data_IF_756452118970
#
_entry.id   IF_756452118970
#
_cell.length_a   1.000
_cell.length_b   1.000
_cell.length_c   1.000
_cell.angle_alpha   90.00
_cell.angle_beta   90.00
_cell.angle_gamma   90.00
#
_symmetry.space_group_name_H-M   'P 1'
#
loop_
_entity.id
_entity.type
_entity.pdbx_description
1 polymer ?
#
# COMPACT_ATOMS: atom_id res chain seq x y z
N UNK A 1 10.80 3.24 9.08
CA UNK A 1 10.34 3.48 7.49
C UNK A 1 8.34 3.27 8.37
N UNK A 2 7.62 3.88 7.77
CA UNK A 2 6.75 4.25 7.70
C UNK A 2 5.47 3.87 6.17
N UNK A 3 4.97 2.99 6.65
CA UNK A 3 4.23 2.16 5.36
C UNK A 3 2.35 2.67 5.58
N UNK A 4 1.78 3.28 4.58
CA UNK A 4 0.48 3.70 4.44
C UNK A 4 -0.33 3.10 2.96
N UNK A 5 -1.08 2.69 3.43
CA UNK A 5 -2.26 2.30 1.72
C UNK A 5 -3.45 3.87 2.11
N UNK A 6 -3.69 4.48 0.39
CA UNK A 6 -4.17 5.20 0.42
C UNK A 6 -5.04 5.26 -0.54
N UNK A 7 -6.38 5.82 -0.57
CA UNK A 7 -7.02 6.21 -1.88
C UNK A 7 -6.74 7.08 -2.91
N UNK A 8 -6.61 6.71 -3.87
CA UNK A 8 -6.26 7.93 -4.80
C UNK A 8 -7.86 8.44 -5.84
N UNK A 9 -8.65 9.20 -4.59
CA UNK A 9 -9.90 10.02 -5.35
C UNK A 9 -9.93 10.31 -7.11
N UNK A 10 -8.84 10.97 -7.12
CA UNK A 10 -8.36 11.41 -8.72
C UNK A 10 -8.11 10.79 -9.77
N UNK A 11 -7.94 9.37 -9.14
CA UNK A 11 -7.96 8.32 -10.36
C UNK A 11 -9.05 7.41 -10.31
N UNK A 12 -10.22 7.68 -9.40
CA UNK A 12 -11.54 7.27 -9.86
C UNK A 12 -12.06 6.86 -11.24
N UNK A 13 -11.99 5.44 -11.77
CA UNK A 13 -12.48 5.20 -13.12
C UNK A 13 -13.69 5.22 -13.31
N UNK A 14 -14.69 4.63 -14.80
CA UNK A 14 -15.48 4.74 -15.20
C UNK A 14 -16.48 4.14 -14.10
N UNK A 15 -15.92 3.16 -13.36
CA UNK A 15 -17.11 2.78 -12.90
C UNK A 15 -17.40 2.92 -11.32
N UNK A 16 -16.65 4.25 -10.90
CA UNK A 16 -16.72 4.49 -9.95
C UNK A 16 -15.66 3.79 -8.87
N UNK A 17 -14.59 3.13 -9.39
CA UNK A 17 -13.78 2.49 -8.48
C UNK A 17 -12.56 3.15 -8.04
N UNK A 18 -12.06 3.07 -7.32
CA UNK A 18 -10.54 3.66 -6.22
C UNK A 18 -9.68 3.35 -6.75
N UNK A 19 -8.24 3.76 -7.00
CA UNK A 19 -7.22 2.50 -6.84
C UNK A 19 -6.90 2.81 -5.19
N UNK A 20 -6.30 1.97 -4.67
CA UNK A 20 -5.53 1.84 -3.54
C UNK A 20 -3.63 1.79 -3.90
N UNK A 21 -3.55 2.88 -2.82
CA UNK A 21 -2.01 2.83 -3.46
C UNK A 21 -1.26 2.27 -2.03
N UNK A 22 0.54 1.85 -2.01
CA UNK A 22 0.88 1.29 -1.18
C UNK A 22 2.28 2.98 -0.84
N UNK A 23 1.98 3.57 -0.07
CA UNK A 23 3.40 4.71 0.57
C UNK A 23 4.43 4.09 1.33
N UNK A 24 5.67 4.03 1.05
CA UNK A 24 6.23 3.95 1.91
C UNK A 24 6.87 5.02 1.99
N UNK A 25 7.47 5.60 3.04
CA UNK A 25 7.91 6.87 3.93
C UNK A 25 9.21 6.66 4.24
N UNK A 26 10.59 6.74 3.69
CA UNK A 26 11.73 6.30 4.59
C UNK A 26 12.78 6.97 4.55
N UNK A 27 13.75 8.31 5.00
CA UNK A 27 15.46 8.80 4.52
C UNK A 27 14.41 9.80 3.98
N UNK A 28 13.54 10.97 4.07
CA UNK A 28 12.85 11.75 3.30
C UNK A 28 12.40 11.10 2.07
N UNK A 29 12.73 10.26 1.49
CA UNK A 29 11.74 9.74 0.20
C UNK A 29 10.16 9.07 0.71
N UNK A 30 10.19 8.80 -0.62
CA UNK A 30 8.50 8.33 -1.02
C UNK A 30 8.66 7.18 -2.18
N UNK A 31 8.49 5.98 -1.63
CA UNK A 31 7.93 5.01 -2.80
C UNK A 31 6.79 5.22 -2.30
N UNK A 32 5.67 5.12 -3.89
CA UNK A 32 4.54 5.29 -3.87
C UNK A 32 4.47 4.00 -5.26
N UNK A 33 3.64 2.85 -4.87
CA UNK A 33 3.17 1.72 -5.93
C UNK A 33 1.51 1.49 -5.57
N UNK A 34 1.28 0.80 -6.93
CA UNK A 34 0.02 0.43 -6.83
C UNK A 34 -0.58 -0.65 -6.69
N UNK A 35 -1.31 -1.04 -5.62
CA UNK A 35 -1.35 -2.22 -5.20
C UNK A 35 -1.87 -3.01 -5.96
N UNK A 36 -2.61 -2.88 -7.22
CA UNK A 36 -3.36 -3.70 -7.69
C UNK A 36 -4.76 -3.66 -7.71
N UNK A 37 -5.37 -3.53 -6.28
CA UNK A 37 -6.58 -3.52 -5.65
C UNK A 37 -7.74 -2.42 -5.68
N UNK A 38 -8.84 -2.12 -6.05
CA UNK A 38 -9.75 -1.02 -5.91
C UNK A 38 -10.75 -0.96 -5.56
N UNK A 39 -11.44 -0.29 -5.04
CA UNK A 39 -12.48 -0.25 -4.26
C UNK A 39 -13.46 0.71 -3.99
N UNK A 40 -14.94 1.17 -4.58
CA UNK A 40 -15.65 2.16 -4.18
C UNK A 40 -15.16 2.98 -2.33
N UNK A 41 -15.44 4.24 -2.56
CA UNK A 41 -14.65 4.96 -1.76
C UNK A 41 -15.54 4.40 -0.38
N UNK A 42 -16.80 3.94 0.03
CA UNK A 42 -17.54 3.47 0.91
C UNK A 42 -16.90 2.51 1.31
N UNK A 43 -16.60 1.61 0.45
CA UNK A 43 -15.80 0.46 1.05
C UNK A 43 -14.41 0.20 1.78
N UNK A 44 -13.78 1.47 2.18
CA UNK A 44 -12.52 1.86 2.11
C UNK A 44 -12.83 2.02 4.00
N UNK A 45 -11.90 1.71 4.76
CA UNK A 45 -11.95 2.55 5.64
C UNK A 45 -10.55 3.13 6.46
N UNK A 46 -10.35 4.23 6.14
CA UNK A 46 -9.25 4.98 6.13
C UNK A 46 -8.30 4.88 7.36
N UNK A 47 -8.95 4.98 8.36
CA UNK A 47 -8.26 5.03 9.76
C UNK A 47 -7.63 3.93 9.95
N UNK A 48 -8.55 2.22 9.69
CA UNK A 48 -8.06 0.68 9.66
C UNK A 48 -7.02 0.78 8.31
N UNK A 49 -6.82 1.75 7.17
CA UNK A 49 -6.36 1.16 6.15
C UNK A 49 -6.22 0.10 5.55
N UNK A 50 -7.58 -0.26 5.18
CA UNK A 50 -7.90 -1.79 5.03
C UNK A 50 -9.73 -1.50 4.48
N UNK A 51 -10.07 -2.44 3.85
CA UNK A 51 -10.89 -3.07 3.10
C UNK A 51 -11.97 -3.18 3.99
N UNK A 52 -13.00 -2.26 4.64
CA UNK A 52 -14.46 -2.88 5.06
C UNK A 52 -15.09 -4.04 4.47
N UNK A 53 -15.87 -4.69 5.47
CA UNK A 53 -16.30 -6.95 5.22
C UNK A 53 -17.44 -6.11 4.27
N UNK A 54 -17.89 -5.36 3.84
CA UNK A 54 -18.63 -4.70 2.29
C UNK A 54 -18.31 -4.86 0.86
N UNK A 55 -16.93 -5.17 0.97
CA UNK A 55 -16.40 -5.59 -0.39
C UNK A 55 -16.35 -6.93 -0.51
N UNK A 56 -16.92 -7.56 -1.50
CA UNK A 56 -16.48 -8.34 -2.30
C UNK A 56 -14.97 -9.30 -2.13
N UNK A 57 -14.48 -10.30 -1.79
CA UNK A 57 -13.16 -10.24 -1.52
C UNK A 57 -12.55 -9.60 -0.56
N UNK A 58 -12.80 -8.75 0.72
CA UNK A 58 -12.13 -7.85 1.75
C UNK A 58 -11.11 -8.44 1.86
N UNK A 59 -11.18 -9.94 2.95
CA UNK A 59 -10.24 -10.62 3.27
C UNK A 59 -8.87 -10.52 2.93
N UNK A 60 -9.52 -11.70 2.02
CA UNK A 60 -7.91 -12.05 0.35
C UNK A 60 -7.53 -10.56 0.33
N UNK A 61 -8.34 -9.23 -0.32
CA UNK A 61 -7.69 -7.97 -0.80
C UNK A 61 -7.08 -7.63 0.76
N UNK A 62 -7.65 -7.53 1.72
CA UNK A 62 -7.00 -7.07 3.11
C UNK A 62 -5.68 -7.95 3.41
N UNK A 63 -5.23 -9.40 3.11
CA UNK A 63 -4.62 -10.01 3.41
C UNK A 63 -3.12 -9.85 1.95
N UNK A 64 -3.44 -9.50 0.94
CA UNK A 64 -2.81 -9.06 -0.25
C UNK A 64 -2.07 -7.26 0.34
N UNK A 65 -2.93 -6.36 0.94
CA UNK A 65 -2.36 -5.41 1.41
C UNK A 65 -1.10 -5.78 2.85
N UNK A 66 -1.94 -6.45 3.44
CA UNK A 66 -0.43 -6.94 4.61
C UNK A 66 0.69 -7.60 4.22
N UNK A 67 0.48 -8.50 3.24
CA UNK A 67 1.70 -9.08 2.53
C UNK A 67 2.56 -8.38 1.83
N UNK A 68 2.26 -7.23 0.81
CA UNK A 68 2.87 -6.19 0.31
C UNK A 68 3.46 -5.11 1.15
N UNK A 69 2.73 -4.96 2.26
CA UNK A 69 3.19 -3.94 3.33
C UNK A 69 4.56 -4.48 4.45
N UNK A 70 4.47 -5.88 4.22
CA UNK A 70 5.73 -7.32 5.28
C UNK A 70 6.76 -7.02 4.18
N UNK A 71 6.50 -7.17 2.91
CA UNK A 71 7.32 -7.38 1.96
C UNK A 71 8.33 -6.33 2.03
N UNK A 72 7.85 -4.95 1.46
CA UNK A 72 8.28 -3.49 1.58
C UNK A 72 9.42 -3.65 3.01
N UNK A 73 8.50 -4.00 3.81
CA UNK A 73 9.20 -3.80 5.19
C UNK A 73 10.32 -4.98 5.26
N UNK A 74 10.34 -6.26 5.19
CA UNK A 74 11.46 -6.53 5.32
C UNK A 74 12.30 -6.64 4.45
N UNK A 75 11.98 -5.81 2.90
CA UNK A 75 13.39 -5.47 2.03
C UNK A 75 13.84 -4.61 2.45
N UNK A 76 13.23 -3.16 3.64
CA UNK A 76 13.58 -2.04 3.91
C UNK A 76 14.57 -2.41 5.10
N UNK A 77 14.64 -3.12 5.63
CA UNK A 77 15.00 -4.14 7.19
C UNK A 77 16.12 -4.67 6.90
N UNK A 78 16.16 -5.87 5.69
CA UNK A 78 17.67 -6.42 4.98
C UNK A 78 18.58 -5.47 4.70
N UNK A 79 18.19 -4.39 3.58
CA UNK A 79 19.22 -3.60 3.61
C UNK A 79 19.74 -2.86 4.34
N UNK A 80 18.95 -2.39 5.73
CA UNK A 80 19.70 -1.76 6.61
C UNK A 80 20.74 -2.84 7.38
N UNK A 81 20.32 -3.88 7.83
CA UNK A 81 21.00 -4.80 8.11
C UNK A 81 22.22 -5.04 7.50
N UNK A 82 22.45 -5.09 6.56
CA UNK A 82 23.45 -5.77 5.40
C UNK A 82 24.47 -3.71 5.02
N UNK A 83 23.93 -3.01 5.36
CA UNK A 83 24.69 -1.24 5.71
C UNK A 83 24.56 -0.68 4.26
N UNK A 84 23.64 -1.15 3.30
CA UNK A 84 23.29 -0.37 2.31
C UNK A 84 22.34 0.07 2.36
N UNK A 85 22.36 1.68 2.37
CA UNK A 85 21.41 3.03 2.19
C UNK A 85 20.10 2.07 1.24
N UNK A 86 19.47 1.99 1.84
CA UNK A 86 18.04 2.42 1.50
C UNK A 86 17.28 3.05 0.21
N UNK A 87 17.20 2.78 -1.08
CA UNK A 87 16.65 3.58 -1.87
C UNK A 87 15.81 3.00 -3.00
N UNK A 88 15.08 4.28 -3.28
CA UNK A 88 13.49 3.70 -4.53
C UNK A 88 13.74 2.46 -5.18
N UNK A 89 14.97 2.39 -5.53
CA UNK A 89 15.37 1.37 -7.08
C UNK A 89 15.29 0.36 -6.21
N UNK A 90 15.79 0.30 -4.60
CA UNK A 90 16.38 -1.02 -4.19
C UNK A 90 14.98 -1.75 -3.06
N UNK A 91 13.97 -0.87 -3.35
CA UNK A 91 12.88 -1.25 -2.37
C UNK A 91 11.67 -1.60 -3.31
N UNK A 92 11.57 -1.38 -4.74
CA UNK A 92 10.49 -1.50 -5.63
C UNK A 92 10.73 -2.72 -6.08
#
# INVERSE_FOLDING_TARGET
MTVKFVLREDKTDKNGLVPVFIDAIFEGLRLRCFTREKCLPKEWNADKQRFRKGKTGAEEANNVLEAMAERVQKRYRDLRTAGTPPTLALLR
#
